data_IF_265775757691
#
_entry.id   IF_265775757691
#
_cell.length_a   1.000
_cell.length_b   1.000
_cell.length_c   1.000
_cell.angle_alpha   90.00
_cell.angle_beta   90.00
_cell.angle_gamma   90.00
#
_symmetry.space_group_name_H-M   'P 1'
#
loop_
_entity.id
_entity.type
_entity.pdbx_description
1 polymer ?
#
# COMPACT_ATOMS: atom_id res chain seq x y z
N UNK A 1 12.98 -10.97 -34.27
CA UNK A 1 12.20 -10.35 -33.64
C UNK A 1 11.21 -10.52 -33.26
N UNK A 2 10.81 -10.73 -31.75
CA UNK A 2 8.98 -11.14 -31.74
C UNK A 2 8.55 -10.08 -30.93
N UNK A 3 7.57 -9.54 -31.51
CA UNK A 3 7.02 -8.29 -30.68
C UNK A 3 5.71 -8.73 -30.05
N UNK A 4 5.66 -8.49 -28.70
CA UNK A 4 4.66 -9.27 -27.33
C UNK A 4 3.35 -7.27 -27.45
N UNK A 5 2.39 -7.69 -27.74
CA UNK A 5 1.64 -6.62 -27.54
C UNK A 5 1.07 -6.57 -26.51
N UNK A 6 0.57 -5.19 -26.35
CA UNK A 6 0.17 -4.87 -24.72
C UNK A 6 -0.83 -3.57 -25.25
N UNK A 7 -2.08 -3.53 -25.37
CA UNK A 7 -3.38 -2.74 -25.90
C UNK A 7 -3.08 -1.24 -26.16
N UNK A 8 -2.81 -0.36 -26.80
CA UNK A 8 -2.71 1.12 -27.55
C UNK A 8 -2.97 2.21 -26.50
N UNK A 9 -2.59 3.33 -26.64
CA UNK A 9 -3.15 4.53 -27.15
C UNK A 9 -1.79 5.40 -27.22
N UNK A 10 -2.10 6.62 -28.91
CA UNK A 10 -0.99 7.00 -28.80
C UNK A 10 -0.94 8.61 -28.24
N UNK A 11 0.05 9.56 -28.19
CA UNK A 11 0.82 10.41 -28.97
C UNK A 11 2.43 10.84 -28.30
N UNK A 12 2.98 11.21 -29.07
CA UNK A 12 4.32 11.54 -29.00
C UNK A 12 4.59 13.41 -28.27
N UNK A 13 5.73 13.66 -28.08
CA UNK A 13 6.44 14.72 -27.55
C UNK A 13 8.03 14.09 -27.34
N UNK A 14 8.99 14.94 -28.23
CA UNK A 14 10.35 14.24 -27.98
C UNK A 14 10.95 15.04 -26.74
N UNK A 15 12.05 15.08 -25.82
CA UNK A 15 12.61 15.39 -24.87
C UNK A 15 14.73 16.29 -25.46
N UNK A 16 14.84 17.40 -24.84
CA UNK A 16 16.20 17.44 -25.03
C UNK A 16 16.85 16.92 -23.73
N UNK A 17 18.57 16.84 -24.11
CA UNK A 17 19.33 16.00 -22.98
C UNK A 17 20.13 16.71 -22.60
N UNK A 18 20.31 16.63 -21.11
CA UNK A 18 21.57 17.31 -20.18
C UNK A 18 21.31 16.62 -18.45
N UNK A 19 22.16 16.18 -17.87
CA UNK A 19 23.42 15.83 -17.72
C UNK A 19 23.82 15.51 -15.93
N UNK A 20 23.86 14.60 -15.05
CA UNK A 20 23.93 14.35 -14.23
C UNK A 20 25.39 14.08 -13.48
N UNK A 21 25.86 14.82 -12.68
CA UNK A 21 26.82 14.70 -11.12
C UNK A 21 26.53 14.21 -10.06
N UNK A 22 26.80 13.19 -9.73
CA UNK A 22 26.66 12.59 -8.40
C UNK A 22 27.78 12.95 -7.82
N UNK A 23 27.08 13.29 -6.13
CA UNK A 23 27.76 13.44 -4.76
C UNK A 23 26.78 12.59 -4.01
N UNK A 24 27.67 11.98 -3.18
CA UNK A 24 27.57 10.39 -2.28
C UNK A 24 27.04 11.65 -0.47
N UNK A 25 25.61 11.06 -0.24
CA UNK A 25 25.25 11.58 1.08
C UNK A 25 25.26 10.17 1.90
N UNK A 26 25.41 10.74 3.13
CA UNK A 26 25.41 9.75 4.43
C UNK A 26 24.22 9.78 4.78
N UNK A 27 23.78 8.23 5.43
CA UNK A 27 22.38 7.80 6.14
C UNK A 27 22.23 9.09 7.50
N UNK A 28 21.14 9.50 7.68
CA UNK A 28 20.96 9.87 9.38
C UNK A 28 20.42 8.76 10.28
N UNK A 29 20.83 8.82 11.78
CA UNK A 29 20.68 7.79 13.01
C UNK A 29 19.29 7.76 13.00
N UNK A 30 19.10 6.72 14.03
CA UNK A 30 17.58 6.76 14.96
C UNK A 30 18.16 6.92 16.49
N UNK A 31 17.37 8.24 16.55
CA UNK A 31 18.28 8.46 18.38
C UNK A 31 17.10 7.56 19.16
N UNK A 32 18.02 7.20 20.26
CA UNK A 32 17.25 5.77 21.57
C UNK A 32 16.83 7.07 22.08
N UNK A 33 15.91 6.40 23.56
CA UNK A 33 15.32 6.96 24.19
C UNK A 33 16.26 8.70 25.33
N UNK A 34 15.44 9.26 25.03
CA UNK A 34 16.25 10.71 25.85
C UNK A 34 15.38 11.31 26.94
N UNK A 35 15.99 12.00 27.71
CA UNK A 35 15.28 12.62 28.78
C UNK A 35 14.15 13.99 28.30
N UNK A 36 13.43 14.45 28.16
CA UNK A 36 12.38 15.45 28.35
C UNK A 36 12.34 16.08 29.31
N UNK A 37 12.25 17.12 29.26
CA UNK A 37 12.37 18.13 30.32
C UNK A 37 10.92 19.35 29.68
N UNK A 38 10.03 19.36 30.54
CA UNK A 38 8.98 20.35 30.22
C UNK A 38 9.40 22.05 31.06
N UNK A 39 8.38 22.97 30.56
CA UNK A 39 8.36 24.26 31.03
C UNK A 39 8.64 24.26 32.78
N UNK A 40 8.34 23.44 33.20
CA UNK A 40 7.98 23.51 34.87
C UNK A 40 9.30 23.06 35.36
N UNK A 41 9.80 22.20 34.51
CA UNK A 41 11.40 21.60 34.72
C UNK A 41 11.15 19.89 35.42
N UNK A 42 9.74 19.63 35.28
CA UNK A 42 9.59 18.14 35.32
C UNK A 42 10.28 17.14 33.76
N UNK A 43 10.35 16.25 34.52
CA UNK A 43 11.44 15.13 33.08
C UNK A 43 10.59 13.84 32.80
N UNK A 44 10.98 13.08 32.02
CA UNK A 44 10.56 11.87 31.69
C UNK A 44 11.81 10.97 30.59
N UNK A 45 11.69 10.11 30.80
CA UNK A 45 12.53 9.59 29.28
C UNK A 45 11.65 9.11 28.54
N UNK A 46 11.61 9.24 27.04
CA UNK A 46 11.24 8.64 26.03
C UNK A 46 11.85 8.91 25.18
N UNK A 47 11.44 7.65 24.04
CA UNK A 47 12.05 8.46 22.52
C UNK A 47 11.06 9.53 21.47
N UNK A 48 11.93 9.87 20.95
CA UNK A 48 10.92 11.00 19.96
C UNK A 48 10.30 10.13 19.07
N UNK A 49 9.12 9.85 19.09
CA UNK A 49 8.02 9.62 18.16
C UNK A 49 7.44 10.00 17.20
N UNK A 50 7.87 11.23 17.03
CA UNK A 50 7.34 11.92 16.08
C UNK A 50 6.74 13.23 16.42
N UNK A 51 6.35 14.30 15.14
CA UNK A 51 5.25 15.20 15.26
C UNK A 51 3.84 15.09 14.73
N UNK A 52 2.81 15.63 15.84
CA UNK A 52 1.55 15.69 15.04
C UNK A 52 1.07 17.47 15.37
N UNK A 53 0.86 17.88 14.36
CA UNK A 53 1.01 19.62 14.48
C UNK A 53 2.00 20.23 15.44
N UNK A 54 1.47 20.71 16.67
CA UNK A 54 2.40 21.48 17.51
C UNK A 54 2.23 20.36 18.74
N UNK A 55 2.20 19.09 18.40
CA UNK A 55 2.25 18.36 19.57
C UNK A 55 3.09 16.89 19.21
N UNK A 56 4.10 16.93 20.72
CA UNK A 56 5.24 16.07 20.20
C UNK A 56 4.60 14.20 20.79
N UNK A 57 5.29 13.90 19.61
CA UNK A 57 4.97 12.29 20.50
C UNK A 57 6.03 11.39 21.47
N UNK A 58 5.62 11.34 22.39
CA UNK A 58 6.71 10.35 23.16
C UNK A 58 6.64 9.36 23.28
N UNK A 59 7.53 8.49 23.16
CA UNK A 59 7.35 7.07 23.11
C UNK A 59 7.70 5.94 24.48
N UNK A 60 7.34 5.90 25.65
CA UNK A 60 7.61 5.43 27.09
C UNK A 60 8.28 4.50 26.60
N UNK A 61 9.26 4.02 27.58
CA UNK A 61 10.08 2.59 27.78
C UNK A 61 8.65 1.22 27.75
N UNK A 62 7.50 1.66 28.15
CA UNK A 62 6.51 0.46 28.29
C UNK A 62 5.50 0.46 26.49
N UNK A 63 6.59 0.97 25.30
CA UNK A 63 5.80 1.35 24.30
C UNK A 63 4.43 1.80 24.20
N UNK A 64 4.17 2.49 24.96
CA UNK A 64 3.04 3.51 25.06
C UNK A 64 3.56 4.69 24.48
N UNK A 65 3.21 5.36 23.82
CA UNK A 65 3.24 6.71 22.99
C UNK A 65 2.38 7.39 23.33
N UNK A 66 2.91 8.68 24.21
CA UNK A 66 1.75 10.09 24.61
C UNK A 66 2.45 11.30 24.44
N UNK A 67 1.19 11.94 23.99
CA UNK A 67 0.80 13.18 23.09
C UNK A 67 1.65 14.14 24.42
N UNK A 68 2.52 15.04 23.68
CA UNK A 68 2.99 16.31 24.49
C UNK A 68 2.86 17.60 23.71
N UNK A 69 2.30 18.70 23.97
CA UNK A 69 2.07 19.78 23.61
C UNK A 69 4.06 20.38 23.06
N UNK A 70 4.10 20.90 22.01
CA UNK A 70 6.03 20.98 21.93
C UNK A 70 5.73 22.24 22.76
N UNK A 71 4.79 23.76 22.58
CA UNK A 71 5.11 24.71 23.42
C UNK A 71 5.03 24.83 24.89
N UNK A 72 5.09 23.78 25.63
CA UNK A 72 5.16 22.86 27.13
C UNK A 72 6.38 22.79 27.42
N UNK A 73 7.30 22.09 26.22
CA UNK A 73 8.59 21.82 26.64
C UNK A 73 9.40 22.44 26.66
N UNK A 74 10.74 22.29 27.63
CA UNK A 74 11.65 23.62 28.07
C UNK A 74 12.63 23.73 26.49
N UNK A 75 12.94 25.12 26.43
CA UNK A 75 13.46 25.57 25.43
C UNK A 75 14.44 24.69 24.51
N UNK A 76 15.61 24.26 25.04
CA UNK A 76 16.11 22.99 24.33
C UNK A 76 15.56 21.27 24.07
N UNK A 77 14.37 21.32 24.81
CA UNK A 77 13.59 19.92 23.49
C UNK A 77 13.14 20.52 23.21
N UNK A 78 12.28 21.81 22.95
CA UNK A 78 11.93 22.61 21.42
C UNK A 78 12.69 23.02 20.66
N UNK A 79 14.28 23.03 20.49
CA UNK A 79 15.19 23.48 19.72
C UNK A 79 15.64 21.82 19.55
N UNK A 80 15.77 20.51 19.74
CA UNK A 80 16.28 19.26 19.39
C UNK A 80 15.07 19.02 18.89
N UNK A 81 13.91 19.54 18.59
CA UNK A 81 12.66 18.96 18.11
C UNK A 81 12.69 19.84 16.95
N UNK A 82 13.08 20.80 16.39
CA UNK A 82 12.84 22.15 15.57
C UNK A 82 14.58 21.62 14.85
N UNK A 83 15.45 21.21 15.17
CA UNK A 83 16.64 20.55 14.85
C UNK A 83 16.51 19.23 14.09
N UNK A 84 14.74 18.93 14.48
CA UNK A 84 14.68 16.96 13.94
C UNK A 84 14.33 17.46 13.34
N UNK A 85 12.84 18.52 12.93
CA UNK A 85 12.09 19.07 11.55
C UNK A 85 13.47 19.72 10.83
N UNK A 86 14.33 20.43 11.13
CA UNK A 86 15.29 20.73 9.89
C UNK A 86 16.29 19.37 9.36
N UNK A 87 16.77 18.53 9.64
CA UNK A 87 17.09 17.31 9.78
C UNK A 87 16.68 17.03 8.76
N UNK A 88 15.35 16.67 8.91
CA UNK A 88 13.67 16.23 8.05
C UNK A 88 13.75 17.13 7.20
N UNK A 89 14.03 18.36 6.68
CA UNK A 89 14.26 19.29 5.27
C UNK A 89 13.77 18.68 4.04
N UNK A 90 12.89 19.18 3.12
CA UNK A 90 12.47 18.34 1.92
C UNK A 90 13.38 17.68 0.64
N UNK A 91 13.97 16.68 1.06
CA UNK A 91 14.44 15.89 -0.31
C UNK A 91 13.11 15.93 -0.84
N UNK A 92 13.78 15.89 -2.00
CA UNK A 92 12.70 15.29 -3.12
C UNK A 92 12.13 13.75 -2.98
N UNK A 93 11.20 13.16 -3.96
CA UNK A 93 11.01 11.94 -3.88
C UNK A 93 11.79 11.01 -3.27
N UNK A 94 11.52 10.21 -1.82
CA UNK A 94 12.55 9.79 -1.57
C UNK A 94 12.53 8.03 -1.90
N UNK A 95 13.67 8.08 -3.09
CA UNK A 95 13.25 6.82 -3.64
C UNK A 95 13.44 5.90 -2.04
N UNK A 96 12.22 4.73 -2.43
CA UNK A 96 12.28 3.69 -1.25
C UNK A 96 13.73 3.21 -0.80
N UNK A 97 13.70 3.27 0.27
CA UNK A 97 15.10 2.81 0.60
C UNK A 97 15.43 1.33 0.75
N UNK A 98 16.53 1.30 1.06
CA UNK A 98 17.53 -0.08 -0.20
C UNK A 98 16.46 -1.20 1.33
N UNK A 99 15.84 -2.33 0.34
CA UNK A 99 14.67 -3.60 0.84
C UNK A 99 15.33 -4.43 1.97
N UNK A 100 15.03 -4.18 2.92
CA UNK A 100 15.63 -5.06 4.87
C UNK A 100 15.91 -6.43 4.04
N UNK A 101 16.91 -7.18 4.62
CA UNK A 101 17.29 -8.62 4.16
C UNK A 101 15.90 -9.01 5.46
N UNK A 102 15.60 -10.35 4.55
CA UNK A 102 14.65 -11.11 5.43
C UNK A 102 14.89 -11.52 6.94
N UNK A 103 15.82 -11.73 7.68
CA UNK A 103 15.95 -12.01 8.91
C UNK A 103 15.88 -11.01 9.58
N UNK A 104 15.94 -9.60 8.66
CA UNK A 104 15.16 -8.54 9.90
C UNK A 104 14.01 -7.89 9.86
N UNK A 105 13.23 -8.54 9.04
CA UNK A 105 12.03 -8.01 9.03
C UNK A 105 11.02 -8.43 9.79
N UNK A 106 10.41 -7.75 10.68
CA UNK A 106 9.63 -7.75 12.07
C UNK A 106 8.30 -6.90 11.43
N UNK A 107 7.21 -8.02 12.59
CA UNK A 107 6.07 -7.26 11.79
C UNK A 107 6.06 -5.87 12.68
N UNK A 108 5.28 -4.56 12.42
CA UNK A 108 5.50 -3.55 12.80
C UNK A 108 4.59 -2.79 14.19
N UNK A 109 4.49 -2.59 15.15
CA UNK A 109 3.32 -1.94 15.74
C UNK A 109 2.94 -1.06 15.52
N UNK A 110 2.93 -0.02 15.95
CA UNK A 110 1.87 1.17 15.55
C UNK A 110 2.86 2.09 14.17
N UNK A 111 1.99 2.58 12.88
CA UNK A 111 2.67 2.75 11.96
C UNK A 111 2.01 4.26 11.39
N UNK A 112 2.78 5.53 11.76
CA UNK A 112 2.45 6.41 11.48
C UNK A 112 3.06 8.03 10.47
N UNK A 113 2.01 7.83 9.35
CA UNK A 113 2.63 8.98 8.56
C UNK A 113 3.45 10.19 9.45
N UNK A 114 3.98 10.62 8.19
CA UNK A 114 5.28 11.94 9.26
C UNK A 114 3.76 12.82 8.14
N UNK A 115 4.22 13.99 9.44
CA UNK A 115 3.56 15.23 8.76
C UNK A 115 3.89 15.85 7.74
N UNK A 116 5.27 16.01 7.71
CA UNK A 116 5.95 16.45 6.25
C UNK A 116 5.41 15.45 4.84
N UNK A 117 5.03 14.55 5.06
CA UNK A 117 4.78 13.11 4.19
C UNK A 117 3.37 14.19 3.36
N UNK A 118 2.70 13.94 4.17
CA UNK A 118 1.51 14.19 3.61
C UNK A 118 1.06 16.29 3.46
N UNK A 119 2.50 16.89 3.66
CA UNK A 119 2.33 18.35 2.96
C UNK A 119 1.70 18.64 1.80
N UNK A 120 1.22 19.38 1.55
CA UNK A 120 0.51 19.53 0.03
C UNK A 120 1.14 20.78 -0.98
N UNK A 121 1.51 20.50 -1.68
CA UNK A 121 2.22 21.64 -2.86
C UNK A 121 1.10 21.49 -3.78
N UNK A 122 0.69 22.50 -3.87
CA UNK A 122 -0.38 22.90 -5.34
C UNK A 122 0.46 23.16 -6.60
N UNK A 123 0.37 22.65 -7.39
CA UNK A 123 1.33 22.30 -9.02
C UNK A 123 0.52 23.36 -10.01
N UNK A 124 -0.41 22.91 -10.45
CA UNK A 124 -1.61 23.40 -11.22
C UNK A 124 -2.73 24.29 -10.98
N UNK A 125 -3.56 25.22 -10.91
CA UNK A 125 -4.32 25.30 -10.92
C UNK A 125 -5.27 26.00 -12.43
N UNK A 126 -5.99 25.33 -13.09
CA UNK A 126 -6.69 25.34 -14.21
C UNK A 126 -7.97 25.12 -14.28
N UNK A 127 -8.96 26.39 -13.98
CA UNK A 127 -10.33 26.07 -13.74
C UNK A 127 -11.36 26.27 -15.20
N UNK A 128 -10.63 26.57 -16.27
CA UNK A 128 -11.37 26.64 -17.09
C UNK A 128 -11.50 24.75 -18.14
N UNK A 129 -10.04 24.31 -17.42
CA UNK A 129 -9.62 22.60 -17.97
C UNK A 129 -10.52 22.05 -16.95
N UNK A 130 -11.13 22.47 -15.81
CA UNK A 130 -11.87 21.87 -14.26
C UNK A 130 -10.00 21.05 -13.82
N UNK A 131 -8.68 21.42 -14.17
CA UNK A 131 -7.56 20.33 -13.77
C UNK A 131 -7.17 21.08 -12.46
N UNK A 132 -6.70 20.38 -11.51
CA UNK A 132 -5.79 20.82 -10.33
C UNK A 132 -5.24 19.88 -10.34
N UNK A 133 -3.92 20.08 -9.46
CA UNK A 133 -2.84 19.62 -9.80
C UNK A 133 -2.03 19.47 -8.56
N UNK A 134 -1.81 18.65 -7.39
CA UNK A 134 -1.11 18.60 -5.74
C UNK A 134 -0.36 17.90 -5.79
N UNK A 135 0.49 17.46 -4.93
CA UNK A 135 1.76 16.78 -4.81
C UNK A 135 1.74 16.86 -3.09
N UNK A 136 1.73 15.26 -2.77
CA UNK A 136 1.80 15.27 -1.66
C UNK A 136 3.74 14.75 -1.38
N UNK A 137 4.14 13.97 -0.50
CA UNK A 137 5.88 12.90 -0.97
C UNK A 137 5.91 12.34 -1.63
N UNK A 138 5.28 11.61 -1.81
CA UNK A 138 5.03 10.46 -2.98
C UNK A 138 4.25 10.12 -4.26
N UNK A 139 2.49 11.04 -3.78
CA UNK A 139 1.88 11.16 -4.53
C UNK A 139 1.33 12.39 -5.40
N UNK A 140 1.13 12.18 -6.59
CA UNK A 140 0.35 13.28 -7.30
C UNK A 140 -1.03 13.36 -7.57
N UNK A 141 -1.89 13.41 -7.22
CA UNK A 141 -2.94 13.89 -7.26
C UNK A 141 -3.78 14.85 -8.50
N UNK A 142 -4.26 14.73 -9.53
CA UNK A 142 -5.28 15.09 -9.87
C UNK A 142 -6.79 15.84 -9.81
N UNK A 143 -7.43 16.61 -9.69
CA UNK A 143 -8.60 16.94 -9.31
C UNK A 143 -9.25 17.63 -10.17
N UNK A 144 -10.48 17.59 -10.56
CA UNK A 144 -11.74 18.03 -11.65
C UNK A 144 -12.33 19.24 -10.75
N UNK A 145 -12.33 19.67 -9.25
CA UNK A 145 -12.85 21.08 -8.93
C UNK A 145 -11.21 21.32 -7.95
N UNK A 146 -11.55 22.44 -7.78
CA UNK A 146 -10.46 23.24 -6.34
C UNK A 146 -10.80 22.42 -5.39
N UNK A 147 -9.91 21.73 -4.24
CA UNK A 147 -10.18 21.14 -2.87
C UNK A 147 -8.90 22.19 -2.12
N UNK A 148 -9.57 22.78 -1.11
CA UNK A 148 -8.94 23.01 0.40
C UNK A 148 -8.23 22.57 0.33
N UNK A 149 -6.59 22.93 0.64
CA UNK A 149 -5.49 22.44 1.36
C UNK A 149 -5.23 21.41 1.91
N UNK A 150 -6.22 21.89 2.92
CA UNK A 150 -6.98 21.29 4.41
C UNK A 150 -8.00 19.64 3.92
N UNK A 151 -8.27 19.90 2.95
CA UNK A 151 -9.15 18.54 2.39
C UNK A 151 -7.92 18.14 1.62
N UNK A 152 -7.05 18.42 1.04
CA UNK A 152 -6.11 17.35 0.49
C UNK A 152 -5.33 16.78 1.03
N UNK A 153 -4.54 17.77 2.14
CA UNK A 153 -4.24 16.92 3.52
C UNK A 153 -4.65 16.04 3.78
N UNK A 154 -5.79 15.94 4.39
CA UNK A 154 -6.79 14.64 4.40
C UNK A 154 -6.47 13.77 3.55
N UNK A 155 -7.05 13.83 2.58
CA UNK A 155 -6.76 12.77 1.22
C UNK A 155 -5.27 11.77 1.18
N UNK A 156 -4.33 12.88 0.95
CA UNK A 156 -3.03 12.49 1.09
C UNK A 156 -2.77 11.65 2.18
N UNK A 157 -3.08 12.22 3.30
CA UNK A 157 -2.86 11.22 4.65
C UNK A 157 -3.24 9.70 4.70
N UNK A 158 -4.16 9.72 4.37
CA UNK A 158 -4.83 8.03 3.96
C UNK A 158 -4.15 7.49 2.65
N UNK A 159 -3.60 7.93 1.74
CA UNK A 159 -2.61 7.71 0.68
C UNK A 159 -1.05 7.24 1.40
N UNK A 160 -0.15 8.26 2.34
CA UNK A 160 0.79 8.63 2.34
C UNK A 160 1.67 7.10 3.34
N UNK A 161 0.08 7.13 4.44
CA UNK A 161 -0.15 6.23 5.50
C UNK A 161 -0.58 4.71 5.10
N UNK A 162 -0.69 4.41 4.01
CA UNK A 162 -0.93 3.13 3.18
C UNK A 162 0.20 2.47 3.11
N UNK A 163 0.60 3.85 1.98
CA UNK A 163 2.21 3.46 1.46
C UNK A 163 3.19 3.22 2.76
N UNK A 164 3.23 4.01 3.53
CA UNK A 164 3.73 3.68 5.25
C UNK A 164 4.15 2.34 5.30
N UNK A 165 2.57 1.80 5.75
CA UNK A 165 2.23 0.61 6.65
C UNK A 165 2.50 -0.22 5.60
N UNK A 166 2.58 -0.77 3.95
CA UNK A 166 2.90 -1.33 3.45
C UNK A 166 4.43 -1.05 3.29
N UNK A 167 4.81 -0.30 3.13
CA UNK A 167 6.54 -0.29 3.89
C UNK A 167 7.30 -1.01 4.58
N UNK A 168 6.13 -0.72 6.16
CA UNK A 168 6.76 -1.32 7.50
C UNK A 168 6.41 -2.89 7.47
N UNK A 169 5.96 -3.16 6.63
CA UNK A 169 5.18 -4.98 6.35
C UNK A 169 6.46 -5.70 6.40
N UNK A 170 6.22 -6.83 7.29
CA UNK A 170 7.33 -7.63 6.77
C UNK A 170 7.83 -8.40 5.47
N UNK A 171 6.35 -8.01 4.44
CA UNK A 171 6.25 -8.53 3.04
C UNK A 171 7.66 -7.99 2.28
N UNK A 172 8.49 -7.31 2.83
CA UNK A 172 9.23 -6.32 1.57
C UNK A 172 8.76 -5.24 0.55
N UNK A 173 7.79 -5.17 0.41
CA UNK A 173 7.30 -4.54 -0.65
C UNK A 173 7.58 -3.18 -0.88
N UNK A 174 8.39 -3.27 -2.03
CA UNK A 174 9.16 -2.01 -2.44
C UNK A 174 8.29 -0.91 -3.07
N UNK A 175 7.83 -0.33 -2.07
CA UNK A 175 6.57 0.81 -2.54
C UNK A 175 7.46 2.05 -3.54
N UNK A 176 7.88 1.90 -4.85
CA UNK A 176 8.45 2.83 -5.55
C UNK A 176 7.09 3.07 -6.89
N UNK A 177 7.24 4.25 -7.52
CA UNK A 177 6.44 4.68 -8.48
C UNK A 177 6.91 3.76 -9.44
N UNK A 178 6.26 3.37 -10.33
CA UNK A 178 5.87 2.67 -11.82
C UNK A 178 7.15 3.28 -12.72
N UNK A 179 8.16 2.73 -13.33
CA UNK A 179 9.13 3.13 -14.10
C UNK A 179 9.23 4.44 -14.76
N UNK A 180 9.75 5.31 -14.93
CA UNK A 180 9.63 6.86 -15.61
C UNK A 180 8.66 7.99 -14.82
N UNK A 181 7.78 7.14 -13.50
CA UNK A 181 6.71 8.11 -12.90
C UNK A 181 7.72 8.85 -11.57
N UNK A 182 7.98 10.36 -11.40
CA UNK A 182 8.25 10.55 -9.95
C UNK A 182 7.69 10.39 -8.98
N UNK A 183 6.33 10.31 -9.11
CA UNK A 183 5.11 9.97 -8.34
C UNK A 183 4.32 9.04 -8.55
N UNK A 184 3.63 8.29 -7.75
CA UNK A 184 2.38 7.81 -7.83
C UNK A 184 1.41 8.47 -7.91
N UNK A 185 0.16 7.95 -9.15
CA UNK A 185 -0.37 8.85 -9.88
C UNK A 185 -1.93 9.05 -8.92
N UNK A 186 -3.00 9.53 -8.59
CA UNK A 186 -4.19 9.64 -8.42
C UNK A 186 -5.06 10.27 -8.74
N UNK A 187 -6.22 10.07 -9.39
CA UNK A 187 -7.38 10.94 -10.30
C UNK A 187 -8.28 10.87 -9.66
N UNK A 188 -9.25 12.33 -9.04
CA UNK A 188 -10.42 12.57 -8.27
C UNK A 188 -11.22 13.46 -9.35
N UNK A 189 -12.10 12.59 -9.08
CA UNK A 189 -13.09 12.60 -10.27
C UNK A 189 -14.50 13.64 -9.55
N UNK A 190 -15.06 14.53 -10.35
CA UNK A 190 -16.17 15.28 -9.01
C UNK A 190 -17.11 14.62 -9.07
N UNK A 191 -17.86 13.92 -10.55
CA UNK A 191 -19.29 13.05 -10.25
C UNK A 191 -18.61 11.79 -10.66
N UNK A 192 -19.66 10.54 -10.21
CA UNK A 192 -19.71 9.72 -10.77
C UNK A 192 -19.53 9.14 -11.89
N UNK A 193 -20.06 9.90 -12.96
CA UNK A 193 -20.50 9.59 -14.50
C UNK A 193 -18.70 10.14 -14.69
N UNK A 194 -18.51 11.23 -14.75
CA UNK A 194 -16.96 12.01 -14.59
C UNK A 194 -15.99 10.50 -14.38
N UNK A 195 -15.79 10.01 -13.35
CA UNK A 195 -15.12 8.71 -12.98
C UNK A 195 -15.16 7.33 -14.01
N UNK A 196 -16.62 7.43 -14.32
CA UNK A 196 -17.04 5.94 -15.37
C UNK A 196 -16.55 6.54 -16.83
N UNK A 197 -16.44 7.80 -17.04
CA UNK A 197 -15.86 8.46 -18.24
C UNK A 197 -14.62 8.47 -18.48
N UNK A 198 -13.97 8.57 -17.48
CA UNK A 198 -12.72 7.95 -17.20
C UNK A 198 -11.88 6.64 -17.28
N UNK A 199 -13.11 5.89 -16.82
CA UNK A 199 -12.40 4.30 -17.07
C UNK A 199 -12.65 3.77 -15.88
N UNK A 200 -13.14 4.33 -14.87
CA UNK A 200 -13.87 3.95 -13.84
C UNK A 200 -15.08 2.67 -13.51
N UNK A 201 -14.62 1.59 -12.71
CA UNK A 201 -16.14 0.59 -13.34
C UNK A 201 -17.56 1.17 -12.13
N UNK A 202 -18.14 1.29 -12.67
CA UNK A 202 -19.72 2.12 -12.21
C UNK A 202 -19.95 1.75 -11.16
N UNK A 203 -20.02 1.02 -10.28
CA UNK A 203 -20.11 -0.06 -8.98
C UNK A 203 -19.22 0.28 -8.25
N UNK A 204 -17.55 0.63 -8.53
CA UNK A 204 -16.89 0.21 -7.71
C UNK A 204 -16.76 2.08 -6.94
N UNK A 205 -16.25 2.17 -5.63
CA UNK A 205 -15.91 2.78 -4.91
C UNK A 205 -14.58 4.09 -5.31
N UNK A 206 -13.38 2.98 -6.22
CA UNK A 206 -12.10 3.44 -6.74
C UNK A 206 -11.54 2.17 -7.46
N UNK A 207 -10.67 2.51 -8.19
CA UNK A 207 -9.91 1.85 -8.82
C UNK A 207 -8.37 2.01 -8.85
N UNK A 208 -7.00 1.06 -9.00
CA UNK A 208 -6.19 1.11 -9.47
C UNK A 208 -6.37 0.82 -10.74
N UNK A 209 -6.05 1.46 -11.42
CA UNK A 209 -5.59 1.01 -13.36
C UNK A 209 -3.97 0.39 -13.30
N UNK A 210 -4.28 -0.45 -13.21
CA UNK A 210 -2.55 -1.07 -13.65
C UNK A 210 -1.76 -0.89 -15.46
N UNK A 211 -2.75 -0.35 -16.58
CA UNK A 211 -2.33 -0.08 -17.47
C UNK A 211 -1.87 1.59 -17.64
N UNK A 212 -2.66 2.27 -17.18
CA UNK A 212 -2.85 3.55 -16.90
C UNK A 212 -1.64 4.07 -15.49
N UNK A 213 -1.37 3.01 -14.86
CA UNK A 213 -0.56 3.18 -13.36
C UNK A 213 -1.37 4.29 -12.79
N UNK A 214 -2.42 4.07 -12.78
CA UNK A 214 -3.26 5.59 -12.29
C UNK A 214 -4.42 5.53 -11.14
N UNK A 215 -4.35 5.60 -10.05
CA UNK A 215 -5.81 5.24 -9.05
C UNK A 215 -6.76 6.12 -9.32
N UNK A 216 -7.75 5.82 -9.55
CA UNK A 216 -9.00 6.86 -9.96
C UNK A 216 -10.21 7.00 -8.93
N UNK A 217 -10.68 8.06 -8.72
CA UNK A 217 -11.75 7.88 -7.33
C UNK A 217 -12.77 8.80 -7.65
N UNK A 218 -13.95 8.85 -7.51
CA UNK A 218 -15.11 9.58 -7.56
C UNK A 218 -15.38 10.38 -6.31
N UNK A 219 -15.40 11.86 -6.19
CA UNK A 219 -15.32 12.35 -4.72
C UNK A 219 -16.17 12.10 -3.93
N UNK A 220 -17.49 10.94 -3.65
CA UNK A 220 -18.23 10.70 -3.57
C UNK A 220 -18.35 9.20 -2.71
N UNK A 221 -17.02 8.86 -3.17
CA UNK A 221 -15.82 8.12 -2.43
C UNK A 221 -15.09 8.04 -1.37
N UNK A 222 -14.79 9.38 -1.85
CA UNK A 222 -13.75 10.06 -0.97
C UNK A 222 -14.50 11.01 0.76
N UNK A 223 -15.67 10.95 0.75
CA UNK A 223 -16.96 11.66 1.37
C UNK A 223 -16.77 13.03 1.18
N UNK A 224 -16.34 13.45 0.22
CA UNK A 224 -16.32 14.73 -0.48
C UNK A 224 -17.51 15.46 -0.52
N UNK A 225 -18.08 16.43 0.05
CA UNK A 225 -19.41 17.27 -0.19
C UNK A 225 -19.23 18.49 -0.50
N UNK A 226 -20.23 18.84 -1.56
CA UNK A 226 -20.06 20.29 -2.05
C UNK A 226 -20.67 20.92 -1.09
N UNK A 227 -20.40 22.21 -0.21
CA UNK A 227 -21.20 23.07 0.30
C UNK A 227 -20.79 24.52 -0.22
N UNK A 228 -21.34 25.33 -0.90
CA UNK A 228 -21.66 26.18 -1.38
C UNK A 228 -20.86 26.39 -2.62
N UNK A 229 -19.22 26.95 -2.51
CA UNK A 229 -18.60 27.05 -3.90
C UNK A 229 -17.24 26.03 -3.06
N UNK A 230 -17.20 25.28 -2.05
CA UNK A 230 -16.47 24.52 -1.86
C UNK A 230 -16.61 22.72 -1.35
N UNK A 231 -15.20 22.23 -1.50
CA UNK A 231 -15.68 20.95 -1.00
C UNK A 231 -15.01 20.32 0.50
N UNK A 232 -15.93 19.61 1.50
CA UNK A 232 -15.61 19.38 2.87
C UNK A 232 -16.04 17.86 2.94
N UNK A 233 -14.87 17.37 3.75
CA UNK A 233 -14.83 15.75 3.71
C UNK A 233 -16.09 15.23 5.36
N UNK A 234 -17.16 14.74 4.82
CA UNK A 234 -18.10 14.07 5.56
C UNK A 234 -17.71 12.52 5.84
N UNK A 235 -18.61 11.79 6.39
CA UNK A 235 -18.21 10.26 6.82
C UNK A 235 -18.03 9.54 5.52
N UNK A 236 -16.82 8.94 5.82
CA UNK A 236 -16.03 8.38 4.86
C UNK A 236 -15.56 6.65 5.34
N UNK A 237 -15.85 5.78 4.80
CA UNK A 237 -14.94 4.93 4.86
C UNK A 237 -13.43 4.64 4.21
N UNK A 238 -12.82 4.72 5.50
CA UNK A 238 -11.53 4.12 4.15
C UNK A 238 -11.02 3.26 3.50
N UNK A 239 -12.12 2.52 3.32
CA UNK A 239 -11.72 0.68 3.35
C UNK A 239 -11.41 0.64 2.04
N UNK A 240 -12.67 1.04 1.09
CA UNK A 240 -11.72 1.12 0.02
C UNK A 240 -10.94 2.00 -1.06
N UNK A 241 -10.79 2.82 0.34
CA UNK A 241 -9.30 3.25 -0.64
C UNK A 241 -8.22 2.96 -0.48
N UNK A 242 -8.04 2.27 1.20
CA UNK A 242 -6.63 1.48 1.33
C UNK A 242 -7.07 0.38 0.40
N UNK A 243 -7.76 -0.26 0.41
CA UNK A 243 -7.92 -1.57 -0.87
C UNK A 243 -6.96 -1.17 -2.23
N UNK A 244 -7.55 -0.14 -2.78
CA UNK A 244 -6.87 0.05 -3.92
C UNK A 244 -5.58 0.56 -3.83
N UNK A 245 -5.15 1.44 -2.95
CA UNK A 245 -3.86 2.02 -2.57
C UNK A 245 -3.05 0.83 -2.63
N UNK A 246 -3.33 -0.13 -1.72
CA UNK A 246 -2.71 -1.31 -1.77
C UNK A 246 -1.79 -1.89 -3.40
N UNK A 247 -3.31 -1.81 -3.95
CA UNK A 247 -2.71 -2.72 -5.19
C UNK A 247 -1.56 -0.98 -5.99
N UNK A 248 -1.70 -0.38 -5.95
CA UNK A 248 -1.09 0.61 -6.59
C UNK A 248 0.59 0.63 -5.74
N UNK A 249 1.16 0.07 -4.86
CA UNK A 249 1.94 0.27 -3.91
C UNK A 249 2.56 -1.53 -4.21
N UNK A 250 1.55 -2.13 -5.01
CA UNK A 250 2.23 -3.26 -5.30
C UNK A 250 2.20 -3.72 -6.71
N UNK A 251 2.16 -2.61 -7.67
CA UNK A 251 2.36 -2.75 -8.90
C UNK A 251 3.04 -3.51 -9.91
N UNK A 252 4.22 -3.37 -9.52
CA UNK A 252 5.36 -4.22 -10.02
C UNK A 252 5.53 -5.89 -9.56
N UNK A 253 4.68 -5.77 -9.07
CA UNK A 253 4.42 -7.81 -8.06
C UNK A 253 2.92 -8.43 -8.47
N UNK A 254 2.31 -7.22 -9.02
CA UNK A 254 0.97 -8.24 -10.03
C UNK A 254 1.05 -9.16 -10.13
N UNK A 255 2.18 -8.55 -11.94
CA UNK A 255 2.38 -9.90 -12.96
C UNK A 255 2.50 -11.00 -12.34
N UNK A 256 3.06 -11.28 -11.32
CA UNK A 256 3.81 -12.24 -10.57
C UNK A 256 3.42 -12.97 -9.11
N UNK A 257 1.90 -12.42 -8.77
CA UNK A 257 1.27 -12.88 -7.80
C UNK A 257 0.37 -13.74 -8.16
N UNK A 258 -0.73 -14.69 -8.03
CA UNK A 258 -2.13 -15.01 -7.36
C UNK A 258 -2.96 -14.20 -7.44
N UNK A 259 -3.94 -13.93 -7.99
CA UNK A 259 -5.36 -13.10 -8.05
C UNK A 259 -5.86 -13.33 -6.61
N UNK A 260 -5.84 -14.29 -5.51
CA UNK A 260 -6.26 -14.34 -4.40
C UNK A 260 -5.47 -13.86 -3.18
N UNK A 261 -4.25 -13.88 -3.46
CA UNK A 261 -3.27 -13.52 -2.77
C UNK A 261 -2.72 -11.54 -2.84
N UNK A 262 -3.09 -11.22 -4.09
CA UNK A 262 -3.53 -10.04 -4.80
C UNK A 262 -4.19 -9.63 -3.51
N UNK A 263 -5.64 -10.16 -3.35
CA UNK A 263 -6.85 -9.43 -3.00
C UNK A 263 -6.48 -9.18 -1.69
N UNK A 264 -6.18 -10.58 -1.18
CA UNK A 264 -5.98 -11.22 -0.18
C UNK A 264 -4.89 -10.07 1.22
N UNK A 265 -4.38 -9.53 0.09
CA UNK A 265 -2.94 -8.36 0.86
C UNK A 265 -3.49 -7.17 0.68
N UNK A 266 -4.49 -6.61 -0.32
CA UNK A 266 -5.21 -5.83 -0.24
C UNK A 266 -6.28 -5.67 1.19
N UNK A 267 -7.15 -6.38 1.20
CA UNK A 267 -7.97 -6.76 2.34
C UNK A 267 -7.06 -6.95 3.60
N UNK A 268 -6.06 -7.78 3.85
CA UNK A 268 -5.46 -7.14 5.12
C UNK A 268 -5.00 -6.19 5.28
N UNK A 269 -4.30 -5.58 4.42
CA UNK A 269 -3.75 -3.81 5.09
C UNK A 269 -5.23 -2.98 5.29
N UNK A 270 -6.33 -3.45 4.75
CA UNK A 270 -7.92 -2.80 4.89
C UNK A 270 -8.04 -2.88 6.59
N UNK A 271 -7.83 -4.90 6.68
CA UNK A 271 -8.11 -4.71 8.17
C UNK A 271 -7.61 -4.04 8.92
N UNK A 272 -6.38 -3.57 8.99
CA UNK A 272 -5.65 -3.04 9.91
C UNK A 272 -6.42 -1.57 10.42
N UNK A 273 -7.11 -1.80 11.82
CA UNK A 273 -7.43 -0.42 11.70
C UNK A 273 -6.48 0.64 12.19
N UNK A 274 -7.28 1.43 11.54
CA UNK A 274 -6.33 2.86 10.78
C UNK A 274 -7.38 4.18 11.65
N UNK A 275 -6.81 5.32 11.76
CA UNK A 275 -7.17 6.30 12.85
C UNK A 275 -6.08 7.42 12.71
N UNK A 276 -6.90 8.38 11.59
CA UNK A 276 -5.66 9.67 11.18
C UNK A 276 -4.08 9.81 11.26
N UNK A 277 -4.29 8.78 10.17
CA UNK A 277 -2.61 8.87 9.41
C UNK A 277 -2.27 7.67 10.17
N UNK A 278 -2.58 7.19 11.02
CA UNK A 278 -1.85 6.00 12.06
C UNK A 278 -2.66 4.30 11.93
N UNK A 279 -1.92 3.53 11.48
CA UNK A 279 -1.79 2.57 11.53
C UNK A 279 -1.77 1.14 12.45
N UNK A 280 -2.76 0.69 13.10
CA UNK A 280 -2.48 -0.28 14.08
C UNK A 280 -2.26 -1.65 14.07
N UNK A 281 -0.52 -2.06 12.99
CA UNK A 281 -0.71 -3.25 12.84
C UNK A 281 -0.49 -4.35 13.74
N UNK A 282 -0.22 -3.53 14.83
CA UNK A 282 -0.41 -4.70 16.50
C UNK A 282 -1.90 -4.93 16.81
N UNK A 283 -2.91 -4.37 16.55
CA UNK A 283 -4.67 -4.61 16.32
C UNK A 283 -4.68 -5.70 15.62
N UNK A 284 -4.00 -6.19 14.54
CA UNK A 284 -4.69 -7.00 13.69
C UNK A 284 -5.23 -8.51 14.13
N UNK A 285 -4.63 -8.90 15.06
CA UNK A 285 -5.79 -9.59 15.89
C UNK A 285 -7.57 -9.77 16.28
N UNK A 286 -7.32 -8.58 16.86
CA UNK A 286 -8.43 -8.07 17.70
C UNK A 286 -9.51 -7.86 16.31
N UNK A 287 -8.89 -6.83 15.34
CA UNK A 287 -9.61 -6.73 14.02
C UNK A 287 -10.08 -8.02 13.21
N UNK A 288 -9.29 -8.92 12.94
CA UNK A 288 -9.61 -10.24 12.46
C UNK A 288 -10.74 -11.25 12.87
N UNK A 289 -10.86 -11.06 14.19
CA UNK A 289 -11.73 -11.57 15.19
C UNK A 289 -12.72 -10.63 15.11
N UNK A 290 -12.90 -9.42 15.29
CA UNK A 290 -14.31 -8.41 15.07
C UNK A 290 -14.98 -8.67 13.75
N UNK A 291 -14.10 -8.98 12.76
CA UNK A 291 -14.48 -8.97 11.26
C UNK A 291 -14.92 -9.79 11.17
N UNK A 292 -14.60 -11.04 11.61
CA UNK A 292 -14.91 -12.72 11.56
C UNK A 292 -16.63 -12.50 12.43
N UNK A 293 -16.79 -11.97 13.66
CA UNK A 293 -17.74 -11.80 13.87
C UNK A 293 -19.18 -11.33 13.41
N UNK A 294 -18.47 -10.15 12.69
CA UNK A 294 -19.36 -9.52 11.65
C UNK A 294 -20.16 -10.24 10.77
N UNK A 295 -19.33 -11.10 10.44
CA UNK A 295 -19.44 -11.92 8.67
C UNK A 295 -20.68 -13.21 9.43
N UNK A 296 -20.20 -13.29 10.71
CA UNK A 296 -21.02 -14.56 11.53
C UNK A 296 -22.51 -13.63 11.72
N UNK A 297 -22.45 -12.76 12.28
CA UNK A 297 -23.93 -11.60 12.07
C UNK A 297 -24.30 -11.66 11.53
N UNK A 298 -23.77 -11.27 10.32
CA UNK A 298 -24.71 -11.04 8.74
C UNK A 298 -25.35 -12.71 7.86
N UNK A 299 -24.60 -13.26 8.20
CA UNK A 299 -25.22 -14.53 7.89
C UNK A 299 -24.12 -15.34 6.98
N UNK A 300 -23.00 -14.89 7.11
CA UNK A 300 -21.73 -15.02 6.38
C UNK A 300 -20.62 -15.83 6.86
N UNK A 301 -20.93 -16.95 7.05
CA UNK A 301 -19.52 -17.68 7.76
C UNK A 301 -18.08 -17.91 7.27
N UNK A 302 -17.41 -17.88 8.08
CA UNK A 302 -15.60 -17.58 7.60
C UNK A 302 -15.29 -19.11 6.78
N UNK A 303 -15.68 -19.39 5.62
CA UNK A 303 -15.60 -20.63 5.29
C UNK A 303 -14.47 -20.97 3.54
N UNK A 304 -13.95 -21.73 3.19
CA UNK A 304 -13.13 -21.75 2.19
C UNK A 304 -13.69 -23.34 1.85
N UNK A 305 -14.64 -23.62 0.74
CA UNK A 305 -15.03 -24.62 0.38
C UNK A 305 -14.44 -25.87 -0.38
N UNK A 306 -13.10 -25.11 -0.95
CA UNK A 306 -11.82 -25.95 -1.27
C UNK A 306 -10.69 -25.11 -1.30
N UNK A 307 -9.84 -25.69 -1.06
CA UNK A 307 -8.86 -24.84 -0.71
C UNK A 307 -7.78 -25.08 -1.91
N UNK A 308 -7.52 -26.19 -2.61
CA UNK A 308 -6.98 -26.68 -3.56
C UNK A 308 -7.66 -25.30 -4.83
N UNK A 309 -8.93 -25.91 -4.76
CA UNK A 309 -9.50 -24.60 -5.91
C UNK A 309 -9.22 -23.25 -5.84
N UNK A 310 -9.05 -22.89 -4.65
CA UNK A 310 -9.01 -21.53 -4.48
C UNK A 310 -7.51 -20.74 -4.18
N UNK A 311 -6.76 -22.30 -4.08
CA UNK A 311 -5.75 -21.47 -4.18
C UNK A 311 -4.35 -21.69 -5.59
N UNK A 312 -5.37 -22.48 -6.41
CA UNK A 312 -4.95 -23.00 -7.81
C UNK A 312 -5.74 -21.72 -8.64
N UNK A 313 -6.40 -21.47 -8.24
CA UNK A 313 -7.56 -20.50 -9.26
C UNK A 313 -6.78 -19.27 -10.06
N UNK A 314 -6.54 -19.64 -11.64
CA UNK A 314 -5.78 -18.89 -12.55
C UNK A 314 -6.60 -17.34 -12.49
N UNK A 315 -6.13 -16.54 -13.21
CA UNK A 315 -6.78 -15.21 -13.46
C UNK A 315 -8.34 -15.26 -14.42
N UNK A 316 -8.57 -16.00 -15.14
CA UNK A 316 -10.01 -16.75 -16.15
C UNK A 316 -10.60 -16.84 -14.90
N UNK A 317 -10.53 -17.96 -14.69
CA UNK A 317 -11.64 -18.67 -13.70
C UNK A 317 -11.78 -17.62 -12.42
N UNK A 318 -10.97 -17.10 -11.50
CA UNK A 318 -10.98 -16.00 -10.18
C UNK A 318 -12.16 -14.83 -11.41
N UNK A 319 -12.03 -14.01 -12.61
CA UNK A 319 -12.73 -13.73 -13.80
C UNK A 319 -14.04 -13.82 -13.42
N UNK A 320 -14.70 -15.45 -13.89
CA UNK A 320 -15.49 -16.06 -14.40
C UNK A 320 -16.28 -16.13 -12.95
N UNK A 321 -15.68 -16.52 -11.50
CA UNK A 321 -16.14 -16.73 -10.02
C UNK A 321 -16.89 -15.45 -9.47
N UNK A 322 -16.08 -14.62 -9.93
CA UNK A 322 -16.38 -13.03 -9.09
C UNK A 322 -17.01 -12.12 -10.15
N UNK A 323 -18.12 -12.54 -11.14
CA UNK A 323 -18.78 -12.05 -12.29
C UNK A 323 -19.99 -11.20 -11.25
N UNK A 324 -20.25 -11.62 -10.17
CA UNK A 324 -21.38 -10.83 -9.26
C UNK A 324 -20.93 -10.30 -8.41
N UNK A 325 -21.41 -9.33 -7.69
CA UNK A 325 -20.78 -8.55 -6.36
C UNK A 325 -20.77 -9.49 -5.16
N UNK A 326 -21.56 -9.91 -4.55
CA UNK A 326 -21.48 -10.81 -3.82
C UNK A 326 -20.78 -11.85 -3.82
N UNK A 327 -20.19 -12.43 -4.95
CA UNK A 327 -19.16 -13.82 -5.06
C UNK A 327 -17.33 -13.27 -5.36
N UNK A 328 -17.70 -12.11 -5.78
CA UNK A 328 -16.16 -11.10 -5.55
C UNK A 328 -15.84 -10.51 -3.72
N UNK A 329 -17.00 -10.44 -2.97
CA UNK A 329 -17.17 -10.33 -1.97
C UNK A 329 -16.72 -11.48 -1.04
N UNK A 330 -17.08 -12.68 -1.76
CA UNK A 330 -16.75 -14.05 -0.75
C UNK A 330 -15.37 -14.50 -1.28
N UNK A 331 -15.05 -14.70 -2.39
CA UNK A 331 -13.94 -14.47 -2.74
C UNK A 331 -12.24 -13.85 -1.83
N UNK A 332 -12.64 -12.58 -1.70
CA UNK A 332 -11.96 -11.71 -0.91
C UNK A 332 -11.86 -12.34 0.21
N UNK A 333 -13.01 -12.34 1.24
CA UNK A 333 -13.48 -13.07 2.27
C UNK A 333 -12.47 -14.16 2.32
N UNK A 334 -12.41 -14.95 1.43
CA UNK A 334 -11.29 -16.00 1.62
C UNK A 334 -10.19 -15.61 1.16
N UNK A 335 -10.20 -14.94 0.53
CA UNK A 335 -8.29 -14.53 0.12
C UNK A 335 -7.31 -13.57 1.65
N UNK A 336 -8.38 -13.17 2.57
CA UNK A 336 -7.71 -12.00 3.77
C UNK A 336 -7.74 -13.83 4.97
N UNK A 337 -8.21 -14.65 5.02
CA UNK A 337 -8.36 -15.82 5.46
C UNK A 337 -7.02 -16.77 5.27
N UNK A 338 -6.56 -16.87 4.09
CA UNK A 338 -5.24 -17.42 3.97
C UNK A 338 -4.22 -16.42 3.76
N UNK A 339 -4.45 -14.94 3.85
CA UNK A 339 -3.13 -14.22 3.75
C UNK A 339 -2.93 -13.87 5.36
N UNK A 340 -3.80 -14.24 6.23
CA UNK A 340 -3.53 -13.75 7.39
C UNK A 340 -3.26 -14.95 8.37
N UNK A 341 -3.59 -16.20 7.82
CA UNK A 341 -3.14 -17.39 8.11
C UNK A 341 -1.63 -17.72 7.73
N UNK A 342 -0.71 -17.47 6.42
CA UNK A 342 0.29 -17.46 6.23
C UNK A 342 1.15 -16.50 6.56
N UNK A 343 0.63 -15.17 6.84
CA UNK A 343 1.28 -14.21 7.84
C UNK A 343 1.41 -14.52 9.75
N UNK A 344 0.19 -15.08 10.00
CA UNK A 344 0.27 -14.82 12.04
C UNK A 344 0.27 -16.11 12.26
N UNK A 345 -0.41 -17.52 11.28
CA UNK A 345 -0.79 -18.68 12.01
C UNK A 345 -0.01 -20.24 11.48
N UNK A 346 0.41 -20.00 10.73
CA UNK A 346 1.61 -20.96 10.09
C UNK A 346 2.53 -21.32 10.25
N UNK A 347 2.84 -22.55 10.83
CA UNK A 347 4.01 -23.12 12.06
C UNK A 347 4.44 -22.58 12.45
N UNK A 348 5.51 -21.93 12.34
CA UNK A 348 6.02 -20.93 13.89
C UNK A 348 5.45 -19.82 14.20
N UNK A 349 4.39 -19.03 13.63
CA UNK A 349 3.37 -17.89 13.61
C UNK A 349 4.32 -16.81 13.10
N UNK A 350 5.41 -17.18 12.64
CA UNK A 350 6.18 -15.41 12.49
C UNK A 350 5.85 -15.27 10.76
N UNK A 351 5.20 -16.27 9.94
CA UNK A 351 4.95 -15.63 8.58
C UNK A 351 5.78 -16.58 7.98
N UNK A 352 6.88 -17.34 8.02
CA UNK A 352 8.13 -17.20 7.33
C UNK A 352 7.80 -17.97 6.33
N UNK A 353 7.11 -19.05 5.98
CA UNK A 353 6.55 -19.45 4.46
C UNK A 353 6.86 -18.11 4.12
N UNK A 354 5.80 -17.24 4.33
CA UNK A 354 5.36 -16.18 3.57
C UNK A 354 6.21 -15.19 3.18
N UNK A 355 6.70 -15.06 3.94
CA UNK A 355 7.71 -14.03 3.76
C UNK A 355 9.30 -14.79 2.75
N UNK A 356 9.16 -16.01 2.45
CA UNK A 356 10.62 -16.64 1.78
C UNK A 356 9.69 -17.05 0.56
N UNK A 357 8.20 -16.71 0.34
CA UNK A 357 7.51 -16.97 -0.82
C UNK A 357 7.52 -15.19 -1.40
N UNK A 358 7.43 -14.53 -0.59
CA UNK A 358 7.30 -12.52 -1.46
C UNK A 358 9.02 -13.03 -1.57
N UNK A 359 9.76 -13.33 -0.85
CA UNK A 359 11.26 -13.22 -1.36
C UNK A 359 11.59 -13.52 -2.78
N UNK A 360 11.38 -14.98 -3.21
CA UNK A 360 11.10 -15.49 -4.15
C UNK A 360 10.53 -14.62 -5.58
N UNK A 361 9.26 -13.98 -4.96
CA UNK A 361 8.35 -13.14 -5.84
C UNK A 361 9.31 -11.64 -6.26
N UNK A 362 10.17 -11.05 -5.15
CA UNK A 362 11.24 -9.67 -5.60
C UNK A 362 12.22 -10.48 -6.51
N UNK A 363 12.59 -11.03 -6.85
CA UNK A 363 13.77 -11.82 -7.57
C UNK A 363 13.02 -11.84 -8.78
N UNK A 364 11.96 -11.96 -8.89
CA UNK A 364 11.30 -11.62 -10.12
C UNK A 364 10.34 -10.07 -10.82
N UNK A 365 10.22 -9.61 -9.78
CA UNK A 365 10.10 -8.14 -9.83
C UNK A 365 11.49 -7.68 -9.84
N UNK A 366 12.61 -7.51 -9.52
CA UNK A 366 14.14 -7.18 -9.59
C UNK A 366 14.71 -8.17 -11.39
N UNK A 367 14.25 -8.91 -11.57
CA UNK A 367 14.74 -9.51 -13.19
C UNK A 367 14.01 -8.39 -14.01
N UNK A 368 12.83 -8.00 -13.67
CA UNK A 368 11.76 -7.53 -14.60
C UNK A 368 12.08 -6.16 -14.50
N UNK A 369 12.70 -5.23 -13.33
CA UNK A 369 13.27 -3.60 -13.26
C UNK A 369 14.98 -4.05 -13.99
N UNK A 370 15.75 -4.84 -13.98
CA UNK A 370 17.05 -5.26 -14.46
C UNK A 370 16.95 -5.40 -16.07
N UNK A 371 15.54 -5.90 -16.21
CA UNK A 371 15.17 -6.37 -18.16
C UNK A 371 14.92 -4.69 -18.67
N UNK A 372 13.71 -4.19 -17.81
CA UNK A 372 14.09 -2.58 -18.46
C UNK A 372 14.74 -1.73 -17.96
N UNK A 373 16.06 -1.86 -17.53
CA UNK A 373 17.14 -1.16 -16.98
C UNK A 373 17.87 -1.30 -18.40
N UNK A 374 18.27 -2.63 -19.12
CA UNK A 374 19.04 -2.74 -19.35
C UNK A 374 18.87 -1.90 -20.70
N UNK A 375 20.00 -0.97 -21.61
CA UNK A 375 20.08 -0.42 -22.62
C UNK A 375 19.78 -0.92 -23.85
N UNK A 376 19.41 -2.15 -24.30
CA UNK A 376 19.46 -2.59 -25.14
C UNK A 376 17.41 -2.75 -25.36
N UNK A 377 16.89 -2.76 -24.15
CA UNK A 377 15.39 -2.56 -24.57
C UNK A 377 14.86 -1.39 -24.76
N UNK A 378 14.46 -1.01 -25.94
CA UNK A 378 13.97 0.08 -26.49
C UNK A 378 12.54 0.50 -26.37
N UNK A 379 12.18 1.16 -25.48
CA UNK A 379 10.74 1.68 -25.45
C UNK A 379 10.20 2.31 -26.41
N UNK A 380 9.18 1.76 -26.98
CA UNK A 380 8.69 2.75 -28.16
C UNK A 380 6.79 3.37 -27.80
N UNK A 381 6.56 3.68 -29.19
CA UNK A 381 5.36 4.50 -28.60
C UNK A 381 4.19 3.54 -28.49
N UNK A 382 3.20 3.67 -27.54
CA UNK A 382 1.88 2.68 -26.61
C UNK A 382 2.71 1.30 -26.04
N UNK A 383 3.46 1.82 -25.60
CA UNK A 383 4.23 0.79 -24.82
C UNK A 383 4.77 -0.11 -24.56
N UNK A 384 4.79 -0.61 -26.24
CA UNK A 384 5.86 -1.25 -26.63
C UNK A 384 7.19 -1.38 -26.38
N UNK A 385 7.92 -2.25 -26.53
CA UNK A 385 9.67 -2.55 -26.41
C UNK A 385 10.31 -3.64 -27.29
N UNK A 386 11.13 -3.57 -27.56
CA UNK A 386 12.18 -4.08 -28.45
C UNK A 386 13.49 -4.36 -27.39
N UNK A 387 13.70 -5.62 -27.89
CA UNK A 387 14.77 -6.24 -27.15
C UNK A 387 15.73 -7.23 -27.78
N UNK A 388 17.16 -7.70 -27.83
CA UNK A 388 17.53 -9.06 -28.34
C UNK A 388 16.98 -10.02 -28.26
N UNK A 389 16.80 -10.89 -29.43
CA UNK A 389 16.03 -12.71 -28.58
C UNK A 389 17.17 -13.07 -27.61
N UNK A 390 18.14 -13.06 -27.07
CA UNK A 390 19.05 -13.49 -26.40
C UNK A 390 18.37 -12.98 -24.61
N UNK A 391 17.56 -11.90 -25.03
CA UNK A 391 17.32 -11.15 -23.50
C UNK A 391 15.97 -11.55 -23.50
N UNK A 392 15.57 -12.30 -22.49
CA UNK A 392 14.51 -12.95 -22.21
C UNK A 392 13.82 -11.88 -21.35
N UNK A 393 12.82 -11.28 -20.97
CA UNK A 393 12.09 -10.49 -19.72
C UNK A 393 11.35 -11.60 -18.96
N UNK A 394 11.35 -11.66 -17.85
CA UNK A 394 10.50 -12.76 -17.04
C UNK A 394 8.89 -12.78 -17.35
N UNK A 395 8.40 -14.00 -17.32
CA UNK A 395 6.51 -14.17 -18.01
C UNK A 395 5.87 -13.37 -16.71
N UNK A 396 5.12 -12.31 -17.13
CA UNK A 396 4.23 -12.15 -16.66
C UNK A 396 2.71 -12.07 -16.84
N UNK A 397 1.85 -12.19 -15.63
CA UNK A 397 0.25 -12.07 -15.95
C UNK A 397 0.35 -14.06 -16.50
N UNK A 398 1.20 -14.84 -16.55
CA UNK A 398 1.04 -16.22 -17.10
C UNK A 398 0.68 -17.01 -15.65
N UNK A 399 -0.22 -18.29 -15.88
CA UNK A 399 0.07 -19.58 -14.68
C UNK A 399 1.32 -20.05 -14.17
N UNK A 400 2.11 -20.20 -15.24
CA UNK A 400 3.36 -20.61 -14.96
C UNK A 400 3.95 -19.98 -14.14
N UNK A 401 4.15 -18.30 -13.81
CA UNK A 401 4.54 -17.42 -13.56
C UNK A 401 4.11 -17.02 -11.94
N UNK A 402 2.76 -16.55 -12.10
CA UNK A 402 1.61 -16.50 -10.84
C UNK A 402 1.81 -17.51 -9.67
N UNK A 403 1.93 -18.74 -10.59
CA UNK A 403 2.12 -20.27 -9.35
C UNK A 403 3.47 -20.59 -8.34
N UNK A 404 4.74 -19.96 -9.99
CA UNK A 404 5.91 -20.72 -9.89
C UNK A 404 6.30 -20.99 -8.00
N UNK A 405 5.77 -19.93 -7.54
CA UNK A 405 6.63 -19.84 -6.61
C UNK A 405 6.02 -20.27 -5.57
N UNK A 406 4.35 -20.87 -5.42
CA UNK A 406 3.62 -21.23 -4.28
C UNK A 406 4.32 -22.29 -3.75
N UNK A 407 5.16 -23.48 -4.06
CA UNK A 407 5.53 -24.58 -3.70
C UNK A 407 6.43 -24.28 -2.04
N UNK A 408 6.84 -22.86 -1.94
CA UNK A 408 7.55 -22.45 -0.70
C UNK A 408 6.20 -22.10 -0.15
N UNK A 409 5.06 -21.71 0.09
CA UNK A 409 3.88 -21.50 0.51
C UNK A 409 3.34 -22.73 1.12
N UNK A 410 3.25 -23.77 0.16
CA UNK A 410 2.44 -25.40 0.74
C UNK A 410 3.79 -25.81 1.24
N UNK A 411 4.96 -25.90 0.58
CA UNK A 411 5.77 -26.40 1.23
C UNK A 411 5.89 -28.19 1.57
N UNK A 412 5.30 -28.58 0.46
CA UNK A 412 5.25 -30.21 -0.04
C UNK A 412 3.72 -30.75 0.48
N UNK A 413 3.05 -30.26 1.36
CA UNK A 413 2.20 -30.02 2.32
C UNK A 413 0.94 -30.69 1.74
N UNK A 414 0.13 -31.69 1.76
CA UNK A 414 -1.18 -31.82 0.84
C UNK A 414 -2.52 -30.66 1.24
N UNK A 415 -3.39 -30.75 0.64
CA UNK A 415 -3.91 -29.50 0.77
C UNK A 415 -5.08 -29.84 2.15
N UNK A 416 -4.90 -31.46 2.57
CA UNK A 416 -5.55 -31.76 3.76
C UNK A 416 -5.32 -31.36 5.04
N UNK A 417 -3.36 -31.33 4.73
CA UNK A 417 -2.50 -31.03 6.19
C UNK A 417 -3.06 -29.51 6.12
N UNK A 418 -2.68 -28.76 5.14
CA UNK A 418 -2.63 -27.14 5.09
C UNK A 418 -4.89 -26.63 5.37
N UNK A 419 -5.46 -27.42 5.05
CA UNK A 419 -6.64 -27.15 5.74
C UNK A 419 -6.63 -27.62 6.95
N UNK A 420 -6.07 -28.61 7.40
CA UNK A 420 -6.25 -28.87 8.66
C UNK A 420 -5.70 -27.80 9.95
N UNK A 421 -4.67 -27.25 9.41
CA UNK A 421 -3.78 -26.23 9.75
C UNK A 421 -3.81 -25.13 9.94
N UNK A 422 -4.93 -24.35 9.11
CA UNK A 422 -5.52 -23.27 8.99
C UNK A 422 -6.92 -23.74 9.92
N UNK A 423 -7.41 -24.34 10.06
CA UNK A 423 -8.65 -24.46 10.95
C UNK A 423 -7.98 -24.58 12.53
N UNK A 424 -7.13 -25.49 12.92
CA UNK A 424 -6.25 -24.99 13.86
C UNK A 424 -5.59 -24.07 14.20
N UNK A 425 -4.98 -23.26 13.26
CA UNK A 425 -4.38 -22.19 13.10
C UNK A 425 -5.14 -21.10 14.20
N UNK A 426 -6.46 -20.08 13.15
CA UNK A 426 -7.86 -20.02 13.72
C UNK A 426 -8.48 -20.09 15.26
N UNK A 427 -7.68 -21.59 15.47
CA UNK A 427 -8.60 -22.05 16.69
C UNK A 427 -7.85 -21.12 17.91
N UNK A 428 -6.63 -21.12 17.68
CA UNK A 428 -5.60 -20.57 18.79
C UNK A 428 -5.81 -18.63 18.51
N UNK A 429 -6.68 -18.40 18.07
CA UNK A 429 -7.30 -17.26 18.32
C UNK A 429 -8.25 -16.64 18.58
N UNK A 430 -9.64 -17.99 19.18
CA UNK A 430 -10.83 -18.26 19.39
C UNK A 430 -11.51 -17.96 17.78
N UNK A 431 -11.10 -18.14 16.84
CA UNK A 431 -12.06 -17.72 15.99
C UNK A 431 -12.38 -19.31 15.22
N UNK A 432 -13.55 -19.66 14.73
CA UNK A 432 -13.91 -20.87 14.00
C UNK A 432 -14.06 -20.91 12.72
N UNK A 433 -13.07 -21.39 11.85
CA UNK A 433 -13.70 -21.64 10.15
C UNK A 433 -13.39 -22.53 9.75
N UNK A 434 -14.78 -22.82 8.45
CA UNK A 434 -14.67 -24.09 8.12
C UNK A 434 -14.18 -24.19 6.54
N UNK A 435 -13.19 -25.03 6.74
CA UNK A 435 -11.94 -25.03 5.52
C UNK A 435 -11.86 -26.92 5.06
N UNK A 436 -12.12 -26.67 3.43
CA UNK A 436 -12.09 -28.49 2.88
C UNK A 436 -10.59 -28.29 2.09
N UNK A 437 -10.02 -29.23 1.89
CA UNK A 437 -9.18 -29.57 0.81
C UNK A 437 -9.63 -28.89 -0.31
#
# INVERSE_FOLDING_TARGET
>A
MRALHLPRAAARMKPVMAGMFFLAAALPAQDGPRKWTDAQGRTVEAEFAGLDGETVLLKMSGGQTVPYPLAKLSAEDQAFVSKRKEASAPAGPSAAGPRQPLEKREWPGNVAVSTRAIEIKVVEEKAAERRYVYQSEAFEFTSQAKLAGSVMTEVARTFEATRAVINALPWGVVCQPPDGMPRFLAALYETRQDYVDAGGPELSGGVYQTAEKTFRIPFQSLGLEKRGQTYFKNDFSNDTLVHEITHQMMHDYLGFLPTWLIEGMAEYVELLPYRAGVFRADAHKTAMKSTVDEWIKSGRPPMIPSLEAHMSMNREGWGAETAEAEKMREMYRRSILLVYYFSHLDGDRTGARFLRFMEAVYGEVEAMRAFFADPRVKRMEGGRFTYPSSLKPPGMYKDETIFRHLGILVDERPYEKIAADIVEGYKTIGVKVDVRP
#
